data_IF_258423043643
#
_entry.id   IF_258423043643
#
_cell.length_a   1.000
_cell.length_b   1.000
_cell.length_c   1.000
_cell.angle_alpha   90.00
_cell.angle_beta   90.00
_cell.angle_gamma   90.00
#
_symmetry.space_group_name_H-M   'P 1'
#
loop_
_entity.id
_entity.type
_entity.pdbx_description
1 polymer ?
#
# COMPACT_ATOMS: atom_id res chain seq x y z
N UNK A 1 -18.70 31.94 44.56
CA UNK A 1 -19.54 31.40 43.09
C UNK A 1 -19.17 31.77 42.06
N UNK A 2 -18.13 30.22 42.24
CA UNK A 2 -18.34 28.75 41.30
C UNK A 2 -18.73 29.28 39.39
N UNK A 3 -17.05 28.88 39.13
CA UNK A 3 -16.99 28.77 38.08
C UNK A 3 -17.50 27.07 37.46
N UNK A 4 -18.42 26.96 36.59
CA UNK A 4 -18.39 25.98 35.77
C UNK A 4 -18.91 25.89 34.57
N UNK A 5 -17.74 25.95 33.48
CA UNK A 5 -17.96 25.75 32.23
C UNK A 5 -16.84 24.69 31.67
N UNK A 6 -16.50 23.62 32.11
CA UNK A 6 -15.30 22.74 31.45
C UNK A 6 -16.55 21.92 31.25
N UNK A 7 -16.34 21.80 29.70
CA UNK A 7 -16.93 20.83 28.60
C UNK A 7 -16.34 19.49 28.21
N UNK A 8 -16.08 18.75 29.32
CA UNK A 8 -15.10 17.73 28.86
C UNK A 8 -15.59 17.24 27.56
N UNK A 9 -14.57 16.98 26.57
CA UNK A 9 -14.53 16.54 25.73
C UNK A 9 -14.36 14.85 26.13
N UNK A 10 -15.90 13.40 26.43
CA UNK A 10 -15.27 12.41 26.46
C UNK A 10 -14.55 11.92 24.65
N UNK A 11 -13.81 11.78 25.09
CA UNK A 11 -12.94 11.30 23.97
C UNK A 11 -13.43 9.64 24.47
N UNK A 12 -14.44 9.03 23.66
CA UNK A 12 -14.16 7.62 23.90
C UNK A 12 -12.81 7.05 23.41
N UNK A 13 -12.38 6.52 24.73
CA UNK A 13 -11.18 5.55 23.98
C UNK A 13 -11.32 4.21 23.17
N UNK A 14 -11.26 4.54 22.03
CA UNK A 14 -11.70 3.25 20.96
C UNK A 14 -10.69 1.89 21.98
N UNK A 15 -11.49 1.37 21.99
CA UNK A 15 -11.27 -0.53 22.38
C UNK A 15 -10.15 -0.88 22.63
N UNK A 16 -10.02 -1.06 24.05
CA UNK A 16 -8.67 -1.69 24.37
C UNK A 16 -8.69 -2.81 23.24
N UNK A 17 -7.85 -2.72 22.31
CA UNK A 17 -7.39 -3.49 21.05
C UNK A 17 -7.59 -4.73 20.82
N UNK A 18 -7.89 -5.47 20.35
CA UNK A 18 -7.66 -7.31 19.72
C UNK A 18 -5.96 -6.89 19.57
N UNK A 19 -5.37 -7.96 20.31
CA UNK A 19 -4.18 -7.91 20.22
C UNK A 19 -3.53 -8.40 18.60
N UNK A 20 -3.07 -6.97 17.83
CA UNK A 20 -2.50 -7.21 16.81
C UNK A 20 -1.15 -8.32 16.62
N UNK A 21 -1.09 -9.04 15.42
CA UNK A 21 -0.28 -9.65 15.17
C UNK A 21 0.76 -8.90 13.92
N UNK A 22 1.87 -8.32 13.89
CA UNK A 22 2.53 -7.53 13.08
C UNK A 22 3.56 -8.87 12.05
N UNK A 23 3.49 -8.81 10.99
CA UNK A 23 4.15 -9.38 9.76
C UNK A 23 4.58 -8.11 9.23
N UNK A 24 5.80 -7.74 9.21
CA UNK A 24 6.36 -6.70 8.91
C UNK A 24 7.60 -7.24 7.80
N UNK A 25 7.36 -7.35 6.54
CA UNK A 25 8.43 -7.60 5.60
C UNK A 25 9.17 -6.68 4.63
N UNK A 26 10.48 -6.20 5.06
CA UNK A 26 11.23 -5.53 4.28
C UNK A 26 11.83 -6.38 3.10
N UNK A 27 11.94 -6.19 1.60
CA UNK A 27 11.98 -6.84 0.46
C UNK A 27 13.74 -6.28 0.36
N UNK A 28 14.46 -7.29 -0.06
CA UNK A 28 15.85 -7.11 -0.76
C UNK A 28 16.01 -7.52 -1.84
N UNK A 29 16.80 -7.03 -2.71
CA UNK A 29 17.37 -7.87 -4.31
C UNK A 29 18.50 -8.29 -4.98
N UNK A 30 19.95 -7.94 -3.82
CA UNK A 30 20.94 -8.53 -3.41
C UNK A 30 21.69 -8.49 -2.00
N UNK A 31 22.94 -8.61 -1.60
CA UNK A 31 23.56 -8.80 -0.30
C UNK A 31 23.94 -7.39 0.26
N UNK A 32 24.16 -6.60 -1.03
CA UNK A 32 23.85 -4.51 -0.55
C UNK A 32 22.45 -4.25 -0.04
N UNK A 33 21.16 -4.34 -0.76
CA UNK A 33 20.35 -4.17 -0.01
C UNK A 33 20.04 -4.74 1.27
N UNK A 34 20.27 -6.41 1.42
CA UNK A 34 19.97 -7.05 2.34
C UNK A 34 20.92 -6.22 3.46
N UNK A 35 22.01 -5.65 3.80
CA UNK A 35 22.56 -4.52 4.71
C UNK A 35 21.96 -3.87 4.96
N UNK A 36 21.08 -3.42 4.12
CA UNK A 36 20.74 -1.99 4.75
C UNK A 36 19.28 -2.02 5.59
N UNK A 37 18.79 -3.34 6.13
CA UNK A 37 17.17 -3.62 5.79
C UNK A 37 17.61 -3.16 7.93
N UNK A 38 16.21 -2.84 8.12
CA UNK A 38 16.36 -3.03 9.24
C UNK A 38 15.74 -4.14 10.28
N UNK A 39 16.56 -4.30 11.27
CA UNK A 39 16.82 -5.80 11.85
C UNK A 39 15.28 -5.83 12.85
N UNK A 40 14.52 -4.98 12.76
CA UNK A 40 13.27 -5.36 13.63
C UNK A 40 12.17 -5.81 12.24
N UNK A 41 12.10 -5.47 10.86
CA UNK A 41 11.25 -6.46 9.97
C UNK A 41 12.05 -7.81 9.76
N UNK A 42 10.63 -8.90 8.57
CA UNK A 42 11.06 -9.97 8.32
C UNK A 42 11.55 -9.55 7.16
N UNK A 43 12.86 -10.14 7.07
CA UNK A 43 14.20 -10.03 5.56
C UNK A 43 13.28 -10.61 4.52
N UNK A 44 12.92 -10.13 3.51
CA UNK A 44 12.25 -11.05 2.05
C UNK A 44 13.05 -11.03 1.21
N UNK A 45 13.27 -12.14 1.13
CA UNK A 45 14.09 -12.53 -0.35
C UNK A 45 14.00 -12.31 -1.85
N UNK A 46 13.98 -11.52 -2.50
CA UNK A 46 13.87 -10.91 -3.49
C UNK A 46 15.12 -11.24 -5.11
N UNK A 47 16.23 -11.87 -4.26
CA UNK A 47 17.80 -11.90 -5.04
C UNK A 47 16.85 -12.76 -6.26
N UNK A 48 16.11 -13.48 -6.30
CA UNK A 48 15.84 -14.30 -7.47
C UNK A 48 15.17 -13.24 -8.83
N UNK A 49 14.45 -12.46 -8.20
CA UNK A 49 13.70 -11.28 -9.05
C UNK A 49 13.46 -11.89 -10.57
N UNK A 50 12.41 -13.03 -10.33
CA UNK A 50 12.24 -13.93 -11.74
C UNK A 50 11.04 -13.02 -12.43
N UNK A 51 10.41 -12.14 -11.95
CA UNK A 51 9.59 -10.91 -12.84
C UNK A 51 9.46 -9.64 -12.49
N UNK A 52 10.90 -8.88 -12.73
CA UNK A 52 11.79 -7.75 -12.74
C UNK A 52 10.10 -6.68 -13.36
N UNK A 53 9.47 -6.94 -14.00
CA UNK A 53 8.28 -6.02 -14.85
C UNK A 53 7.52 -6.00 -14.19
N UNK A 54 6.83 -6.63 -12.55
CA UNK A 54 5.92 -6.57 -11.93
C UNK A 54 6.61 -5.92 -10.45
N UNK A 55 7.87 -5.72 -10.52
CA UNK A 55 8.68 -4.83 -9.73
C UNK A 55 8.20 -5.52 -8.16
N UNK A 56 7.78 -4.41 -7.07
CA UNK A 56 7.70 -5.65 -5.56
C UNK A 56 6.14 -5.92 -5.95
N UNK A 57 5.27 -5.62 -6.58
CA UNK A 57 4.09 -6.72 -6.78
C UNK A 57 4.54 -8.15 -6.68
N UNK A 58 5.53 -8.62 -7.57
CA UNK A 58 5.53 -10.14 -7.65
C UNK A 58 5.89 -10.73 -5.92
N UNK A 59 6.98 -9.89 -5.68
CA UNK A 59 6.89 -10.81 -3.88
C UNK A 59 6.22 -10.68 -2.81
N UNK A 60 5.33 -9.77 -3.17
CA UNK A 60 3.88 -9.36 -2.63
C UNK A 60 3.02 -10.45 -2.53
N UNK A 61 2.80 -10.85 -3.57
CA UNK A 61 2.19 -11.33 -4.68
C UNK A 61 2.32 -12.99 -3.79
N UNK A 62 3.88 -13.63 -4.32
CA UNK A 62 4.15 -14.32 -3.53
C UNK A 62 3.77 -15.02 -2.00
N UNK A 63 4.11 -13.75 -1.67
CA UNK A 63 4.16 -14.20 -0.23
C UNK A 63 2.14 -14.52 0.75
N UNK A 64 1.43 -13.47 0.13
CA UNK A 64 0.19 -13.40 -0.18
C UNK A 64 -0.65 -14.72 -0.62
N UNK A 65 -0.26 -15.62 -1.70
CA UNK A 65 -0.55 -16.96 -2.11
C UNK A 65 -0.25 -18.08 -1.57
N UNK A 66 1.24 -17.94 -1.23
CA UNK A 66 1.72 -19.21 -0.88
C UNK A 66 1.75 -19.32 1.06
N UNK A 67 1.09 -18.15 1.59
CA UNK A 67 0.86 -17.92 2.92
C UNK A 67 -0.70 -17.90 3.63
N UNK A 68 -1.13 -18.52 4.72
CA UNK A 68 -2.24 -17.98 5.27
C UNK A 68 -1.67 -17.35 6.40
N UNK A 69 -2.95 -16.31 6.46
CA UNK A 69 -2.79 -15.36 7.95
C UNK A 69 -3.98 -15.40 8.60
N UNK A 70 -3.55 -15.00 9.98
CA UNK A 70 -4.99 -14.56 10.65
C UNK A 70 -5.70 -13.72 10.75
N UNK A 71 -7.17 -13.58 11.30
CA UNK A 71 -7.93 -12.20 10.69
C UNK A 71 -7.27 -11.45 11.94
N UNK A 72 -6.45 -11.24 12.73
CA UNK A 72 -5.47 -10.20 13.89
C UNK A 72 -4.30 -9.92 13.15
N UNK A 73 -4.06 -10.26 11.69
CA UNK A 73 -2.60 -10.02 11.30
C UNK A 73 -2.80 -9.04 10.57
N UNK A 74 -1.27 -8.00 10.57
CA UNK A 74 -1.85 -6.75 9.82
C UNK A 74 -0.26 -7.33 9.77
N UNK A 75 0.07 -6.77 8.09
CA UNK A 75 1.18 -7.14 6.93
C UNK A 75 1.37 -5.92 6.24
N UNK A 76 2.52 -5.55 6.11
CA UNK A 76 2.90 -4.87 5.41
C UNK A 76 4.33 -5.41 4.66
N UNK A 77 5.19 -4.55 3.58
CA UNK A 77 5.30 -4.93 2.84
C UNK A 77 6.43 -3.71 2.30
N UNK A 78 7.56 -3.53 2.58
CA UNK A 78 8.54 -2.63 2.66
C UNK A 78 9.93 -2.64 1.93
N UNK A 79 10.13 -1.80 1.05
CA UNK A 79 11.43 -1.58 -0.07
C UNK A 79 12.57 -1.46 0.96
N UNK A 80 13.74 -1.85 0.69
CA UNK A 80 15.16 -1.65 1.38
C UNK A 80 15.37 -0.20 1.81
N UNK A 81 14.57 0.55 1.38
CA UNK A 81 14.61 2.46 1.11
C UNK A 81 13.47 3.07 1.67
N UNK A 82 13.01 2.33 2.76
CA UNK A 82 11.38 2.67 3.47
C UNK A 82 12.09 3.75 5.10
N UNK A 83 13.28 3.66 5.24
CA UNK A 83 13.40 4.38 6.13
C UNK A 83 14.35 5.75 5.54
N UNK A 84 14.95 5.66 4.36
CA UNK A 84 15.33 6.52 3.63
C UNK A 84 14.38 7.39 3.21
N UNK A 85 13.17 7.32 2.69
CA UNK A 85 11.98 8.00 2.35
C UNK A 85 11.33 8.70 3.27
N UNK A 86 11.18 7.69 3.99
CA UNK A 86 9.65 7.78 5.61
C UNK A 86 10.41 8.24 6.48
N UNK A 87 11.55 8.02 6.85
CA UNK A 87 12.48 8.39 8.33
C UNK A 87 11.84 7.45 9.37
N UNK A 88 11.06 6.50 8.84
CA UNK A 88 9.95 5.72 9.71
C UNK A 88 10.97 4.29 9.99
N UNK A 89 11.33 3.45 11.10
CA UNK A 89 12.10 2.65 11.59
C UNK A 89 10.94 1.80 12.28
N UNK A 90 11.05 0.37 12.26
CA UNK A 90 10.43 -0.65 12.49
C UNK A 90 9.33 -0.66 14.19
N UNK A 91 10.31 -0.02 14.95
CA UNK A 91 9.48 0.18 16.37
C UNK A 91 8.72 1.37 16.32
N UNK A 92 8.88 2.21 15.50
CA UNK A 92 7.42 3.72 14.80
C UNK A 92 6.83 3.04 13.86
N UNK A 93 6.95 2.27 13.07
CA UNK A 93 5.81 2.15 12.41
C UNK A 93 5.05 0.49 13.54
N UNK A 94 5.76 -0.34 14.59
CA UNK A 94 5.01 -1.54 15.35
C UNK A 94 4.37 -0.70 16.33
N UNK A 95 5.08 0.21 16.64
CA UNK A 95 3.64 1.33 17.56
C UNK A 95 2.65 2.15 16.82
N UNK A 96 2.59 2.61 16.01
CA UNK A 96 1.42 3.11 15.37
C UNK A 96 0.35 2.25 15.07
N UNK A 97 1.00 0.93 14.47
CA UNK A 97 -0.31 0.54 14.08
C UNK A 97 -0.78 -0.46 15.79
N UNK A 98 0.21 -0.85 16.22
CA UNK A 98 0.15 -1.40 17.53
C UNK A 98 -0.97 -0.66 18.36
N UNK A 99 -1.27 0.78 18.84
CA UNK A 99 -1.43 1.66 19.30
C UNK A 99 -2.80 2.22 18.38
N UNK A 100 -3.05 2.14 17.19
CA UNK A 100 -3.94 2.82 16.25
C UNK A 100 -4.97 1.73 16.60
N UNK A 101 -6.52 2.60 15.76
CA UNK A 101 -7.46 1.64 15.15
C UNK A 101 -7.82 0.99 14.57
N UNK A 102 -6.97 1.67 13.36
CA UNK A 102 -7.44 1.49 12.05
C UNK A 102 -7.14 0.34 11.26
N UNK A 103 -7.76 0.11 10.02
CA UNK A 103 -7.26 -1.62 9.23
C UNK A 103 -6.28 -0.67 7.86
N UNK A 104 -5.70 0.23 8.09
CA UNK A 104 -4.87 0.78 7.25
C UNK A 104 -4.09 1.91 8.35
N UNK A 105 -2.62 1.72 7.84
CA UNK A 105 -1.95 2.44 8.58
C UNK A 105 -0.83 2.89 7.69
N UNK A 106 -0.97 4.25 6.63
CA UNK A 106 -0.20 5.14 6.15
C UNK A 106 0.88 5.61 6.20
N UNK A 107 2.10 4.83 6.05
CA UNK A 107 3.60 5.89 6.13
C UNK A 107 3.90 6.62 4.83
N UNK A 108 3.51 7.07 3.91
CA UNK A 108 3.30 7.50 2.49
C UNK A 108 4.07 9.35 2.76
N UNK A 109 5.18 8.96 2.27
CA UNK A 109 5.91 10.32 2.23
C UNK A 109 5.55 10.90 0.80
N UNK A 110 6.27 12.22 0.74
CA UNK A 110 5.49 12.93 -0.44
C UNK A 110 4.18 13.82 -0.58
N UNK A 111 3.87 14.56 0.81
CA UNK A 111 2.57 15.60 0.92
C UNK A 111 2.53 16.54 0.35
N UNK A 112 4.08 16.97 -0.23
CA UNK A 112 4.64 17.84 -1.41
C UNK A 112 4.05 17.50 -2.85
N UNK A 113 3.84 16.28 -3.05
CA UNK A 113 3.71 15.78 -4.45
C UNK A 113 1.68 15.67 -4.55
N UNK A 114 1.20 15.33 -3.18
CA UNK A 114 -0.10 14.98 -2.87
C UNK A 114 -0.79 16.70 -2.90
N UNK A 115 0.04 17.41 -2.81
CA UNK A 115 -0.13 19.51 -2.76
C UNK A 115 -0.10 19.65 -3.99
N UNK A 116 0.40 18.99 -4.80
CA UNK A 116 0.73 19.45 -6.30
C UNK A 116 -0.42 19.27 -7.62
N UNK A 117 -1.00 18.41 -7.05
CA UNK A 117 -2.20 17.65 -8.13
C UNK A 117 -3.65 17.29 -7.07
N UNK A 118 -4.53 17.47 -8.10
CA UNK A 118 -5.54 17.15 -7.14
C UNK A 118 -5.85 15.60 -6.63
N UNK A 119 -5.58 14.80 -7.57
CA UNK A 119 -5.18 13.39 -7.17
C UNK A 119 -4.23 12.09 -7.98
N UNK A 120 -3.45 11.33 -7.09
CA UNK A 120 -2.80 10.33 -7.82
C UNK A 120 -2.74 10.03 -9.50
N UNK A 121 -3.67 9.69 -10.09
CA UNK A 121 -4.26 9.38 -11.35
C UNK A 121 -3.75 11.08 -12.30
N UNK A 122 -4.06 12.31 -12.02
CA UNK A 122 -3.63 13.45 -12.72
C UNK A 122 -2.08 13.85 -12.33
N UNK A 123 -1.57 13.06 -11.41
CA UNK A 123 0.27 12.79 -11.38
C UNK A 123 0.52 12.03 -12.31
N UNK A 124 0.06 10.90 -12.46
CA UNK A 124 0.32 9.71 -12.97
C UNK A 124 0.25 10.10 -14.67
N UNK A 125 -0.66 10.47 -15.06
CA UNK A 125 -0.70 11.34 -16.51
C UNK A 125 0.23 11.61 -16.83
N UNK A 126 0.36 12.92 -15.85
CA UNK A 126 1.79 14.20 -16.52
C UNK A 126 2.90 13.39 -16.43
N UNK A 127 3.19 12.11 -15.87
CA UNK A 127 4.57 11.41 -16.21
C UNK A 127 4.18 10.33 -17.04
N UNK A 128 3.28 9.40 -17.15
CA UNK A 128 3.09 8.54 -17.83
C UNK A 128 1.66 8.95 -18.81
N UNK A 129 1.79 9.30 -19.92
CA UNK A 129 0.53 10.00 -21.04
C UNK A 129 -0.04 8.67 -21.20
N UNK A 130 -1.82 8.64 -20.98
CA UNK A 130 -2.59 7.53 -21.26
C UNK A 130 -3.03 6.84 -19.95
N UNK A 131 -2.56 6.66 -18.94
CA UNK A 131 -2.98 6.17 -17.33
C UNK A 131 -4.26 6.37 -16.82
N UNK A 132 -4.61 7.41 -17.28
CA UNK A 132 -6.36 7.47 -16.83
C UNK A 132 -6.84 6.64 -18.01
N UNK A 133 -6.71 6.72 -19.46
CA UNK A 133 -7.44 6.21 -20.24
C UNK A 133 -7.35 5.01 -19.92
N UNK A 134 -6.52 4.25 -19.67
CA UNK A 134 -5.96 2.77 -19.53
C UNK A 134 -6.94 2.15 -18.03
N UNK A 135 -6.72 2.99 -17.08
CA UNK A 135 -7.45 3.19 -15.72
C UNK A 135 -8.97 3.10 -15.93
N UNK A 136 -9.77 4.37 -16.75
CA UNK A 136 -11.12 3.90 -17.45
C UNK A 136 -11.54 3.08 -17.78
N UNK A 137 -10.62 1.83 -18.47
CA UNK A 137 -10.79 0.66 -19.49
C UNK A 137 -10.78 -0.67 -18.26
N UNK A 138 -10.17 -0.13 -17.40
CA UNK A 138 -9.87 -1.44 -16.17
C UNK A 138 -10.88 -1.38 -15.24
N UNK A 139 -11.35 0.15 -14.77
CA UNK A 139 -12.45 0.17 -13.62
C UNK A 139 -13.42 -0.74 -14.07
N UNK A 140 -13.96 -1.17 -14.89
CA UNK A 140 -15.03 -1.71 -15.57
C UNK A 140 -15.08 -3.37 -14.70
N UNK A 141 -13.68 -4.21 -14.84
CA UNK A 141 -13.33 -4.85 -15.13
C UNK A 141 -13.23 -5.29 -13.39
N UNK A 142 -12.79 -4.51 -12.51
CA UNK A 142 -12.25 -3.96 -10.98
C UNK A 142 -13.83 -3.75 -10.41
N UNK A 143 -15.37 -3.39 -11.21
CA UNK A 143 -16.13 -3.12 -10.42
C UNK A 143 -15.85 -1.77 -9.59
N UNK A 144 -14.86 -1.31 -9.86
CA UNK A 144 -14.76 0.33 -9.40
C UNK A 144 -15.63 1.62 -9.68
N UNK A 145 -16.14 2.25 -9.20
CA UNK A 145 -16.82 3.42 -9.27
C UNK A 145 -16.41 4.21 -8.89
N UNK A 146 -15.03 4.61 -9.71
CA UNK A 146 -14.21 5.79 -9.39
C UNK A 146 -14.15 6.55 -10.53
N UNK A 147 -14.45 7.38 -10.46
CA UNK A 147 -13.96 8.84 -11.78
C UNK A 147 -12.50 9.23 -11.75
N UNK A 148 -11.40 9.19 -12.76
CA UNK A 148 -10.13 9.66 -11.85
C UNK A 148 -10.20 11.24 -12.36
N UNK A 149 -10.84 11.81 -12.85
CA UNK A 149 -10.63 12.72 -13.62
C UNK A 149 -11.45 13.83 -12.40
N UNK A 150 -12.13 13.40 -11.78
CA UNK A 150 -13.43 14.07 -11.13
C UNK A 150 -12.93 13.71 -9.41
N UNK A 151 -11.96 13.16 -9.20
CA UNK A 151 -11.56 12.83 -7.58
C UNK A 151 -10.45 13.93 -7.22
N UNK A 152 -11.07 14.37 -5.82
CA UNK A 152 -10.09 14.82 -5.08
C UNK A 152 -9.18 14.37 -3.78
N UNK A 153 -8.10 13.78 -3.80
CA UNK A 153 -7.79 13.41 -2.77
C UNK A 153 -6.68 14.13 -1.73
N UNK A 154 -6.41 14.08 -0.58
CA UNK A 154 -5.57 13.87 0.57
C UNK A 154 -4.65 13.13 0.66
N UNK A 155 -4.09 13.42 1.86
CA UNK A 155 -3.65 12.75 2.38
C UNK A 155 -4.12 11.20 3.68
N UNK A 156 -5.50 11.21 3.19
CA UNK A 156 -6.25 10.57 4.27
C UNK A 156 -6.13 8.89 3.12
N UNK A 157 -6.34 9.33 1.76
CA UNK A 157 -6.64 9.27 0.68
C UNK A 157 -5.82 8.92 -0.54
N UNK A 158 -4.52 9.21 -0.35
CA UNK A 158 -3.07 9.02 -1.07
C UNK A 158 -2.13 8.10 -0.49
N UNK A 159 -1.97 7.04 -0.61
CA UNK A 159 -0.57 6.14 -0.59
C UNK A 159 0.20 6.13 -1.69
N UNK A 160 1.44 6.51 -1.47
CA UNK A 160 2.50 6.14 -2.49
C UNK A 160 3.82 5.49 -2.73
N UNK A 161 3.71 4.14 -3.30
CA UNK A 161 3.91 3.10 -3.03
C UNK A 161 3.93 2.23 -2.06
N UNK A 162 4.63 1.47 -1.85
CA UNK A 162 4.56 0.21 -0.81
C UNK A 162 4.64 0.34 0.78
N UNK A 163 4.04 2.05 0.76
CA UNK A 163 4.61 2.36 2.44
C UNK A 163 3.14 2.63 3.21
N UNK A 164 2.55 1.40 3.79
CA UNK A 164 1.54 1.10 4.58
C UNK A 164 1.81 -0.24 5.08
N UNK A 165 0.39 -0.17 6.31
CA UNK A 165 0.28 -1.38 6.69
C UNK A 165 -1.27 -2.02 6.79
N UNK A 166 -1.60 -2.91 6.42
CA UNK A 166 -2.79 -3.17 6.51
C UNK A 166 -3.47 -4.58 7.21
N UNK A 167 -4.34 -4.89 7.79
CA UNK A 167 -5.17 -5.78 8.36
C UNK A 167 -5.16 -6.60 6.55
N UNK A 168 -5.19 -8.12 7.36
CA UNK A 168 -5.25 -9.05 6.13
C UNK A 168 -6.27 -9.52 5.48
N UNK A 169 -7.86 -8.93 6.40
CA UNK A 169 -8.86 -8.60 5.27
C UNK A 169 -8.58 -7.76 4.11
N UNK A 170 -7.81 -6.44 4.34
CA UNK A 170 -7.36 -5.84 3.38
C UNK A 170 -6.73 -6.11 2.52
N UNK A 171 -5.72 -6.87 2.37
CA UNK A 171 -4.80 -7.53 1.75
C UNK A 171 -5.07 -8.84 0.41
N UNK A 172 -6.58 -9.43 1.40
CA UNK A 172 -7.06 -10.33 0.52
C UNK A 172 -8.08 -9.74 -0.38
N UNK A 173 -8.98 -8.10 -0.07
CA UNK A 173 -9.31 -7.35 -1.00
C UNK A 173 -7.89 -7.04 -2.38
N UNK A 174 -7.13 -6.23 -1.87
CA UNK A 174 -6.06 -5.81 -2.95
C UNK A 174 -5.56 -7.05 -3.90
N UNK A 175 -5.03 -7.90 -3.20
CA UNK A 175 -4.91 -9.28 -4.38
C UNK A 175 -5.53 -9.65 -5.18
N UNK A 176 -6.99 -9.74 -4.33
CA UNK A 176 -8.07 -9.64 -5.79
C UNK A 176 -8.15 -9.34 -6.44
N UNK A 177 -8.17 -7.78 -6.53
CA UNK A 177 -8.08 -6.44 -7.29
C UNK A 177 -6.68 -6.58 -8.74
N UNK A 178 -5.69 -7.05 -7.74
CA UNK A 178 -4.18 -7.39 -8.29
C UNK A 178 -4.09 -8.46 -9.51
N UNK A 179 -5.22 -9.49 -9.04
CA UNK A 179 -4.82 -10.87 -9.74
C UNK A 179 -5.55 -10.46 -10.84
N UNK A 180 -6.53 -9.56 -10.65
CA UNK A 180 -7.22 -9.49 -12.18
C UNK A 180 -6.42 -8.38 -12.81
N UNK A 181 -5.90 -7.35 -12.56
CA UNK A 181 -5.08 -6.96 -13.29
C UNK A 181 -4.04 -7.63 -14.19
N UNK A 182 -3.35 -8.49 -13.07
CA UNK A 182 -1.82 -9.55 -13.24
C UNK A 182 -2.57 -10.36 -14.39
N UNK A 183 -3.96 -11.16 -14.37
CA UNK A 183 -4.66 -12.00 -15.50
C UNK A 183 -4.63 -11.29 -16.79
N UNK A 184 -5.25 -10.12 -16.66
CA UNK A 184 -5.23 -8.80 -17.91
C UNK A 184 -4.15 -8.71 -18.30
N UNK A 185 -2.94 -8.59 -18.11
CA UNK A 185 -1.88 -8.32 -18.57
C UNK A 185 -1.12 -9.58 -19.14
N UNK A 186 -0.87 -10.51 -18.08
CA UNK A 186 -0.53 -12.24 -18.35
C UNK A 186 -1.05 -12.88 -19.74
N UNK A 187 -2.50 -12.63 -19.58
CA UNK A 187 -3.12 -13.32 -21.06
C UNK A 187 -3.00 -12.58 -22.16
N UNK A 188 -3.28 -11.34 -21.96
CA UNK A 188 -2.37 -10.65 -23.25
C UNK A 188 -3.43 -10.81 -24.58
N UNK A 189 -4.94 -11.10 -24.26
CA UNK A 189 -5.25 -11.35 -25.34
C UNK A 189 -5.90 -10.62 -25.90
N UNK A 190 -6.95 -9.67 -24.67
CA UNK A 190 -7.65 -8.34 -25.23
C UNK A 190 -7.15 -7.26 -25.25
N UNK A 191 -7.65 -6.13 -26.35
CA UNK A 191 -6.84 -4.33 -26.67
C UNK A 191 -6.33 -4.23 -24.94
N UNK A 192 -7.12 -4.30 -23.98
CA UNK A 192 -6.87 -3.83 -22.92
C UNK A 192 -5.68 -4.57 -22.23
N UNK A 193 -5.31 -5.68 -22.30
CA UNK A 193 -4.01 -6.28 -21.59
C UNK A 193 -2.85 -6.38 -22.40
N UNK A 194 -3.40 -6.17 -23.97
CA UNK A 194 -2.07 -5.52 -25.14
C UNK A 194 -1.13 -4.49 -24.25
N UNK A 195 -2.48 -3.22 -24.28
CA UNK A 195 -1.94 -2.03 -23.98
C UNK A 195 -1.39 -1.71 -22.47
N UNK A 196 -1.61 -3.01 -21.23
CA UNK A 196 -1.32 -2.79 -20.36
C UNK A 196 -0.12 -3.69 -20.22
N UNK A 197 0.11 -4.67 -21.21
CA UNK A 197 1.31 -5.30 -20.81
C UNK A 197 2.51 -4.32 -21.55
N UNK A 198 2.22 -3.29 -22.33
CA UNK A 198 3.15 -2.61 -22.91
C UNK A 198 3.78 -1.43 -21.83
N UNK A 199 3.27 -1.76 -20.96
CA UNK A 199 3.39 -0.75 -19.75
C UNK A 199 4.33 -1.18 -18.72
N UNK A 200 4.46 -2.89 -18.43
CA UNK A 200 5.48 -3.38 -18.00
C UNK A 200 6.90 -3.16 -18.13
#
# INVERSE_FOLDING_TARGET
MTDSRSSRWHIENPAQGMNKNLKLFQIFYNDETRQQLDPGFIALDNRANTRPDWAEYWPIRQVLLNNQFSDNDYIGFFSPRFYEKTGCNSEQVKDVVTNGGDEIFSFSPFFDHSALHLNPFEQGERYHPGLITSFESLSGELDIELNPREIVCDHTTTIFSNYFVASYEIWKRWLAMTEIIFRICEENITPLGQKMQACL
#
